data_IF_643515097894
#
_entry.id   IF_643515097894
#
_cell.length_a   1.000
_cell.length_b   1.000
_cell.length_c   1.000
_cell.angle_alpha   90.00
_cell.angle_beta   90.00
_cell.angle_gamma   90.00
#
_symmetry.space_group_name_H-M   'P 1'
#
loop_
_entity.id
_entity.type
_entity.pdbx_description
1 polymer ?
#
# COMPACT_ATOMS: atom_id res chain seq x y z
N UNK A 1 10.17 4.77 -2.59
CA UNK A 1 9.41 4.14 -1.60
C UNK A 1 8.45 5.09 -1.34
N UNK A 2 9.32 6.32 -0.16
CA UNK A 2 8.04 7.01 0.10
C UNK A 2 7.56 7.86 -1.12
N UNK A 3 8.16 8.01 -2.26
CA UNK A 3 7.50 8.68 -3.34
C UNK A 3 5.95 8.17 -3.85
N UNK A 4 5.72 6.75 -3.91
CA UNK A 4 5.06 6.17 -3.94
C UNK A 4 3.74 6.10 -2.62
N UNK A 5 4.41 6.05 -1.62
CA UNK A 5 3.73 6.56 -0.52
C UNK A 5 2.87 8.16 -0.68
N UNK A 6 3.35 8.83 -1.14
CA UNK A 6 2.80 10.72 -1.63
C UNK A 6 1.67 10.01 -2.27
N UNK A 7 2.16 9.24 -3.65
CA UNK A 7 1.01 9.32 -4.50
C UNK A 7 -0.10 8.38 -3.83
N UNK A 8 -0.10 7.37 -3.39
CA UNK A 8 -1.49 6.71 -2.07
C UNK A 8 -1.55 7.65 -1.37
N UNK A 9 -1.61 8.43 -0.76
CA UNK A 9 -1.98 9.58 -0.39
C UNK A 9 -2.94 10.47 -0.87
N UNK A 10 -2.27 10.83 -1.97
CA UNK A 10 -3.04 12.03 -2.60
C UNK A 10 -4.24 11.05 -3.76
N UNK A 11 -4.09 10.21 -3.91
CA UNK A 11 -5.04 9.31 -4.82
C UNK A 11 -5.85 8.81 -3.78
N UNK A 12 -5.83 8.29 -2.28
CA UNK A 12 -6.86 8.02 -1.40
C UNK A 12 -7.59 9.05 -0.89
N UNK A 13 -7.13 10.08 -0.37
CA UNK A 13 -7.50 11.68 -0.39
C UNK A 13 -8.67 12.11 -0.99
N UNK A 14 -8.37 11.96 -2.49
CA UNK A 14 -9.29 12.05 -3.44
C UNK A 14 -10.20 10.64 -3.95
N UNK A 15 -10.18 9.39 -3.81
CA UNK A 15 -11.35 8.51 -4.01
C UNK A 15 -11.67 8.12 -3.01
N UNK A 16 -11.59 8.88 -1.23
CA UNK A 16 -12.12 8.10 -0.21
C UNK A 16 -12.85 9.84 0.17
N UNK A 17 -12.98 10.63 -0.27
CA UNK A 17 -13.45 12.19 -0.39
C UNK A 17 -14.99 12.07 0.81
N UNK A 18 -15.43 11.39 -0.43
CA UNK A 18 -16.76 11.37 -0.13
C UNK A 18 -17.34 10.13 1.55
N UNK A 19 -16.68 8.64 1.59
CA UNK A 19 -16.68 8.05 2.34
C UNK A 19 -15.75 8.34 3.87
N UNK A 20 -15.02 9.03 4.06
CA UNK A 20 -14.29 10.08 4.96
C UNK A 20 -15.20 10.38 5.69
N UNK A 21 -16.87 11.29 5.34
CA UNK A 21 -17.58 11.81 6.27
C UNK A 21 -18.02 10.13 7.04
N UNK A 22 -18.11 9.09 6.19
CA UNK A 22 -19.12 8.31 6.73
C UNK A 22 -18.89 6.79 7.71
N UNK A 23 -17.35 6.66 7.64
CA UNK A 23 -16.79 5.84 8.27
C UNK A 23 -15.61 5.91 8.60
N UNK A 24 -15.48 5.19 10.11
CA UNK A 24 -13.62 5.98 10.64
C UNK A 24 -12.85 5.30 9.57
N UNK A 25 -13.22 3.71 9.15
CA UNK A 25 -12.30 2.98 8.40
C UNK A 25 -11.83 3.28 7.56
N UNK A 26 -12.03 4.54 6.87
CA UNK A 26 -11.64 5.30 5.79
C UNK A 26 -10.56 5.87 6.03
N UNK A 27 -10.48 6.15 7.02
CA UNK A 27 -9.18 6.94 7.79
C UNK A 27 -8.09 6.43 7.99
N UNK A 28 -8.06 4.60 8.07
CA UNK A 28 -6.97 3.77 8.54
C UNK A 28 -5.63 4.25 7.17
N UNK A 29 -6.04 4.17 6.04
CA UNK A 29 -4.80 3.88 4.93
C UNK A 29 -4.20 5.07 4.57
N UNK A 30 -4.89 6.67 4.96
CA UNK A 30 -4.95 7.74 4.94
C UNK A 30 -3.82 8.03 6.05
N UNK A 31 -4.05 7.91 6.99
CA UNK A 31 -3.13 7.90 8.87
C UNK A 31 -2.22 7.36 8.46
N UNK A 32 -2.22 5.83 8.25
CA UNK A 32 -0.79 5.07 7.96
C UNK A 32 -0.06 5.89 6.70
N UNK A 33 -0.48 6.41 5.56
CA UNK A 33 0.20 6.84 4.83
C UNK A 33 1.49 8.30 5.02
N UNK A 34 0.25 9.09 5.67
CA UNK A 34 0.49 10.64 6.47
C UNK A 34 1.97 9.82 7.38
N UNK A 35 1.88 8.87 8.57
CA UNK A 35 3.00 8.79 9.00
C UNK A 35 3.79 7.97 8.86
N UNK A 36 3.54 7.06 7.61
CA UNK A 36 4.56 6.63 6.64
C UNK A 36 5.65 7.83 6.33
N UNK A 37 4.92 8.53 5.71
CA UNK A 37 5.68 9.70 5.38
C UNK A 37 6.57 10.79 6.25
N UNK A 38 5.81 11.28 7.07
CA UNK A 38 6.33 11.40 7.77
C UNK A 38 7.34 10.98 9.00
N UNK A 39 7.42 9.92 9.44
CA UNK A 39 8.46 8.98 10.24
C UNK A 39 9.41 8.65 9.22
N UNK A 40 8.97 8.05 7.86
CA UNK A 40 10.02 7.97 6.72
C UNK A 40 11.18 9.12 6.09
N UNK A 41 10.42 10.11 6.02
CA UNK A 41 11.44 11.40 5.79
C UNK A 41 12.53 11.06 7.15
N UNK A 42 12.12 11.08 8.48
CA UNK A 42 13.10 11.35 9.50
C UNK A 42 13.84 10.39 9.76
N UNK A 43 13.74 9.43 9.60
CA UNK A 43 14.11 7.47 9.29
C UNK A 43 15.19 7.78 8.25
N UNK A 44 14.97 8.90 7.24
CA UNK A 44 15.76 8.68 6.24
C UNK A 44 17.03 9.33 6.80
N UNK A 45 16.76 10.66 7.38
CA UNK A 45 18.00 11.31 8.10
C UNK A 45 18.56 10.77 8.89
N UNK A 46 18.40 9.71 9.22
CA UNK A 46 19.09 8.90 10.95
C UNK A 46 19.14 7.19 10.02
N UNK A 47 19.52 7.11 8.40
CA UNK A 47 20.02 5.69 8.37
C UNK A 47 20.78 5.03 8.64
N UNK A 48 22.02 5.78 9.21
CA UNK A 48 23.06 4.57 9.40
C UNK A 48 22.67 3.89 10.94
N UNK A 49 21.61 4.48 11.62
CA UNK A 49 21.34 4.25 13.17
C UNK A 49 19.51 3.33 12.69
N UNK A 50 18.93 4.21 14.00
CA UNK A 50 17.07 3.05 14.07
C UNK A 50 16.69 3.41 12.76
N UNK A 51 16.81 4.06 11.85
CA UNK A 51 16.40 4.53 10.62
C UNK A 51 15.48 3.22 10.57
N UNK A 52 16.58 2.72 9.46
CA UNK A 52 16.49 2.05 8.61
C UNK A 52 15.43 0.56 9.04
N UNK A 53 15.73 0.70 10.97
CA UNK A 53 14.61 -0.68 11.31
C UNK A 53 13.37 0.13 11.55
N UNK A 54 13.07 1.37 12.05
CA UNK A 54 11.73 2.13 11.90
C UNK A 54 10.76 2.35 10.43
N UNK A 55 11.97 2.34 9.61
CA UNK A 55 11.42 2.77 7.77
C UNK A 55 10.89 1.22 7.47
N UNK A 56 11.22 0.11 8.38
CA UNK A 56 10.86 -1.75 7.97
C UNK A 56 10.02 -1.50 8.89
N UNK A 57 9.72 -1.50 10.23
CA UNK A 57 7.70 -1.58 11.08
C UNK A 57 7.14 -0.25 10.25
N UNK A 58 7.29 0.91 9.54
CA UNK A 58 6.68 1.55 8.83
C UNK A 58 6.35 0.37 7.72
N UNK A 59 7.01 0.18 6.69
CA UNK A 59 6.61 -0.66 5.28
C UNK A 59 5.96 -2.01 5.66
N UNK A 60 6.33 -2.70 6.73
CA UNK A 60 5.27 -3.93 7.66
C UNK A 60 4.09 -3.22 7.97
N UNK A 61 3.87 -2.26 8.40
CA UNK A 61 2.65 -2.00 8.61
C UNK A 61 1.47 -1.97 7.66
N UNK A 62 2.29 -1.24 6.42
CA UNK A 62 1.84 -1.22 5.01
C UNK A 62 1.21 -2.94 4.95
N UNK A 63 1.82 -3.64 5.15
CA UNK A 63 1.14 -4.90 4.43
C UNK A 63 -0.19 -5.40 5.61
N UNK A 64 0.35 -5.45 6.96
CA UNK A 64 -1.08 -5.56 7.46
C UNK A 64 -2.05 -4.45 7.37
N UNK A 65 -1.90 -3.00 7.20
CA UNK A 65 -3.24 -2.05 6.67
C UNK A 65 -3.45 -2.69 5.45
N UNK A 66 -2.79 -3.32 4.12
CA UNK A 66 -2.98 -3.71 2.87
C UNK A 66 -4.29 -4.95 3.01
N UNK A 67 -3.62 -6.11 3.94
CA UNK A 67 -4.55 -7.30 4.13
C UNK A 67 -5.77 -7.00 4.96
N UNK A 68 -5.68 -5.97 5.60
CA UNK A 68 -7.32 -5.33 6.86
C UNK A 68 -8.02 -4.68 5.29
N UNK A 69 -7.39 -4.18 4.73
CA UNK A 69 -8.01 -3.08 3.77
C UNK A 69 -8.94 -4.37 2.43
N UNK A 70 -7.95 -5.20 2.48
CA UNK A 70 -8.60 -6.10 1.46
C UNK A 70 -9.73 -7.24 2.23
N UNK A 71 -9.64 -7.30 3.69
CA UNK A 71 -10.83 -8.00 4.42
C UNK A 71 -11.83 -6.86 4.27
N UNK A 72 -11.72 -5.41 4.14
CA UNK A 72 -12.74 -4.98 4.45
C UNK A 72 -13.76 -4.98 2.91
N UNK A 73 -12.59 -4.65 1.78
CA UNK A 73 -13.37 -4.41 0.44
C UNK A 73 -13.72 -5.83 -0.54
N UNK A 74 -13.92 -7.21 0.88
CA UNK A 74 -14.67 -8.31 0.58
C UNK A 74 -15.35 -8.99 1.31
N UNK A 75 -15.79 -7.62 1.94
CA UNK A 75 -16.64 -8.03 3.17
C UNK A 75 -16.14 -9.68 3.95
N UNK A 76 -14.88 -9.56 4.12
CA UNK A 76 -14.04 -11.43 4.64
C UNK A 76 -14.24 -12.12 3.40
N UNK A 77 -15.04 -11.91 2.19
CA UNK A 77 -14.70 -13.25 1.40
C UNK A 77 -13.36 -12.95 0.11
N UNK A 78 -12.47 -13.49 0.76
CA UNK A 78 -11.35 -12.95 0.01
C UNK A 78 -11.09 -13.57 -1.25
N UNK A 79 -11.21 -15.01 -1.12
CA UNK A 79 -11.42 -16.10 -2.54
C UNK A 79 -11.92 -15.92 -3.19
N UNK A 80 -13.30 -15.09 -3.23
CA UNK A 80 -14.42 -14.85 -4.42
C UNK A 80 -13.62 -13.41 -4.77
N UNK A 81 -12.97 -12.25 -4.08
CA UNK A 81 -12.29 -11.34 -4.19
C UNK A 81 -11.20 -11.53 -5.42
N UNK A 82 -10.29 -12.68 -4.74
CA UNK A 82 -8.92 -13.49 -6.15
C UNK A 82 -9.79 -13.75 -6.97
N UNK A 83 -10.97 -14.75 -7.03
CA UNK A 83 -11.25 -15.27 -8.43
C UNK A 83 -12.00 -14.51 -9.46
N UNK A 84 -12.20 -13.19 -8.58
CA UNK A 84 -12.97 -12.30 -9.84
C UNK A 84 -12.02 -11.53 -10.68
N UNK A 85 -11.14 -11.18 -9.82
CA UNK A 85 -9.69 -10.34 -10.83
C UNK A 85 -9.42 -11.39 -11.77
N UNK A 86 -8.97 -12.98 -11.37
CA UNK A 86 -8.37 -13.38 -12.32
C UNK A 86 -9.16 -13.81 -12.94
N UNK A 87 -10.56 -13.87 -13.04
CA UNK A 87 -11.91 -14.22 -14.33
C UNK A 87 -11.78 -12.81 -14.97
N UNK A 88 -11.69 -11.55 -14.53
CA UNK A 88 -11.70 -10.20 -14.78
C UNK A 88 -10.34 -10.12 -16.59
N UNK A 89 -9.54 -10.79 -16.12
CA UNK A 89 -8.37 -11.36 -17.36
C UNK A 89 -9.06 -11.70 -18.86
N UNK A 90 -10.05 -12.46 -18.46
CA UNK A 90 -10.68 -13.24 -19.75
C UNK A 90 -11.79 -12.63 -19.92
N UNK A 91 -11.99 -11.23 -19.80
CA UNK A 91 -13.14 -10.67 -20.17
C UNK A 91 -12.98 -9.82 -21.27
N UNK A 92 -13.72 -9.79 -22.46
CA UNK A 92 -13.21 -8.59 -23.73
C UNK A 92 -13.15 -7.45 -23.27
N UNK A 93 -12.47 -6.45 -23.79
CA UNK A 93 -11.94 -5.32 -23.09
C UNK A 93 -13.24 -4.42 -23.82
N UNK A 94 -14.05 -3.27 -23.27
CA UNK A 94 -14.93 -2.92 -23.37
C UNK A 94 -16.04 -3.73 -22.81
N UNK A 95 -16.10 -4.26 -22.41
CA UNK A 95 -17.26 -5.03 -21.35
C UNK A 95 -16.92 -5.17 -20.41
N UNK A 96 -18.09 -5.64 -19.24
CA UNK A 96 -17.84 -5.61 -17.64
C UNK A 96 -18.34 -6.84 -17.17
N UNK A 97 -18.42 -7.73 -17.96
CA UNK A 97 -18.02 -9.19 -17.70
C UNK A 97 -19.62 -9.56 -17.22
N UNK A 98 -20.02 -8.57 -17.01
CA UNK A 98 -21.70 -8.75 -15.91
C UNK A 98 -21.39 -7.98 -14.62
N UNK A 99 -20.22 -7.63 -14.42
CA UNK A 99 -19.90 -6.54 -12.89
C UNK A 99 -19.97 -5.43 -13.43
N UNK A 100 -21.27 -4.91 -12.43
CA UNK A 100 -21.09 -3.17 -12.49
C UNK A 100 -20.39 -2.60 -11.83
N UNK A 101 -19.64 -2.07 -12.19
CA UNK A 101 -18.56 -1.35 -12.09
C UNK A 101 -18.92 -0.08 -10.92
N UNK A 102 -18.16 0.18 -10.31
CA UNK A 102 -18.77 1.30 -8.82
C UNK A 102 -20.04 1.34 -7.89
N UNK A 103 -20.55 -0.38 -7.68
CA UNK A 103 -21.22 -0.49 -6.88
C UNK A 103 -20.67 -1.33 -5.70
N UNK A 104 -19.33 -1.49 -5.90
CA UNK A 104 -18.74 -1.87 -4.67
C UNK A 104 -17.10 -1.53 -4.77
N UNK A 105 -16.19 -1.09 -3.63
CA UNK A 105 -15.13 -1.42 -3.88
C UNK A 105 -14.55 -2.35 -4.54
N UNK A 106 -13.01 -1.29 -5.35
CA UNK A 106 -12.56 -2.57 -5.78
C UNK A 106 -11.70 -3.42 -4.69
N UNK A 107 -11.92 -5.08 -5.20
CA UNK A 107 -11.01 -5.66 -4.27
C UNK A 107 -9.67 -5.90 -4.32
N UNK A 108 -9.04 -5.47 -4.72
CA UNK A 108 -7.54 -5.33 -5.27
C UNK A 108 -6.94 -4.22 -4.31
N UNK A 109 -8.04 -2.68 -4.76
CA UNK A 109 -6.93 -1.77 -4.54
C UNK A 109 -6.49 -1.76 -3.26
N UNK A 110 -6.55 -2.17 -2.01
CA UNK A 110 -5.74 -2.16 -0.73
C UNK A 110 -4.72 -2.53 -0.52
N UNK A 111 -4.52 -3.80 -1.58
CA UNK A 111 -3.39 -4.81 -1.61
C UNK A 111 -1.99 -3.86 -2.37
N UNK A 112 -2.30 -2.56 -2.86
CA UNK A 112 -1.53 -1.81 -3.24
C UNK A 112 -0.29 -1.75 -2.22
N UNK A 113 -0.65 -1.49 -0.95
CA UNK A 113 -0.08 -0.95 0.59
C UNK A 113 0.78 -2.48 0.88
N UNK A 114 0.18 -3.39 0.03
CA UNK A 114 0.90 -4.72 0.43
C UNK A 114 2.31 -4.90 -0.45
N UNK A 115 2.03 -4.39 -1.45
CA UNK A 115 2.86 -4.35 -2.98
C UNK A 115 4.60 -3.30 -2.48
N UNK A 116 3.71 -2.41 -1.93
CA UNK A 116 4.52 -0.98 -1.21
C UNK A 116 5.63 -1.71 -0.21
N UNK A 117 4.78 -2.09 0.64
CA UNK A 117 5.33 -2.44 1.96
C UNK A 117 6.43 -3.50 2.19
N UNK A 118 6.53 -4.50 1.41
CA UNK A 118 7.12 -5.62 0.69
C UNK A 118 8.07 -4.77 0.30
N UNK A 119 7.92 -4.27 -0.91
CA UNK A 119 9.71 -3.63 -1.80
C UNK A 119 10.23 -3.10 -0.60
N UNK A 120 9.41 -2.15 0.26
CA UNK A 120 10.07 -1.23 1.38
C UNK A 120 10.91 -1.88 2.58
N UNK A 121 10.56 -3.02 2.70
CA UNK A 121 11.14 -4.20 3.79
C UNK A 121 12.23 -4.57 3.06
N UNK A 122 12.20 -5.01 1.98
CA UNK A 122 13.29 -5.55 0.89
C UNK A 122 14.71 -4.38 0.65
N UNK A 123 14.21 -3.09 0.42
CA UNK A 123 15.03 -2.35 0.67
C UNK A 123 15.46 -1.78 1.90
N UNK A 124 14.66 -2.27 3.19
CA UNK A 124 15.27 -1.55 4.58
C UNK A 124 16.13 -3.29 4.89
N UNK A 125 15.82 -4.16 3.94
CA UNK A 125 17.06 -5.63 4.53
C UNK A 125 17.86 -5.50 3.94
N UNK A 126 18.11 -5.14 2.46
CA UNK A 126 19.58 -5.12 1.55
C UNK A 126 20.78 -4.60 2.25
N UNK A 127 22.01 -5.26 1.99
CA UNK A 127 22.75 -5.66 2.29
C UNK A 127 23.52 -3.57 1.81
N UNK A 128 24.20 -2.39 3.09
CA UNK A 128 25.29 -1.40 2.61
C UNK A 128 25.86 -2.70 1.29
N UNK A 129 25.35 -1.34 0.47
CA UNK A 129 26.48 -1.85 -0.61
C UNK A 129 28.26 -1.08 -0.06
N UNK A 130 28.95 -2.20 -0.61
CA UNK A 130 30.27 -1.94 -0.29
C UNK A 130 30.89 -0.88 -0.97
N UNK A 131 31.01 -0.08 -0.32
CA UNK A 131 31.48 1.13 -0.86
C UNK A 131 32.71 0.93 -1.89
N UNK A 132 33.08 1.37 -3.23
CA UNK A 132 34.07 1.39 -3.94
C UNK A 132 35.61 1.72 -3.22
N UNK A 133 35.98 0.66 -2.28
CA UNK A 133 37.36 0.86 -1.42
C UNK A 133 38.60 0.32 -2.56
N UNK A 134 38.90 1.11 -3.33
CA UNK A 134 39.68 0.93 -4.35
C UNK A 134 39.73 2.48 -5.10
N UNK A 135 40.26 3.76 -5.42
CA UNK A 135 41.61 3.41 -5.55
C UNK A 135 42.57 4.85 -4.41
N UNK A 136 43.34 4.21 -3.68
CA UNK A 136 44.29 5.35 -3.30
C UNK A 136 44.67 6.04 -4.61
#
# INVERSE_FOLDING_TARGET
MLGGVVLLLCELRFEHREVLGETWRSWIPLIYAAVTLLGGLVALLRWEGKGRRVLAMLFGAGIVVGLLGFWFHTDGHLVTGLRNVLLAWRVPLGQDGGIKMGSQPPALAPLAFCGLGFLGLLVCAAPAAKGSAASE
#
